data_IF_692393545578
#
_entry.id   IF_692393545578
#
_cell.length_a   1.000
_cell.length_b   1.000
_cell.length_c   1.000
_cell.angle_alpha   90.00
_cell.angle_beta   90.00
_cell.angle_gamma   90.00
#
_symmetry.space_group_name_H-M   'P 1'
#
loop_
_entity.id
_entity.type
_entity.pdbx_description
1 polymer ?
#
# COMPACT_ATOMS: atom_id res chain seq x y z
N UNK A 1 -0.67 10.94 24.13
CA UNK A 1 -1.46 9.89 24.07
C UNK A 1 -2.24 10.17 25.57
N UNK A 2 -3.45 9.66 25.67
CA UNK A 2 -4.51 9.88 26.76
C UNK A 2 -4.79 8.59 27.13
N UNK A 3 -4.15 7.82 26.73
CA UNK A 3 -4.10 6.48 27.68
C UNK A 3 -5.51 5.58 27.23
N UNK A 4 -6.09 5.80 26.16
CA UNK A 4 -7.44 5.23 25.95
C UNK A 4 -6.74 4.39 24.63
N UNK A 5 -7.43 3.36 24.79
CA UNK A 5 -7.22 2.11 23.68
C UNK A 5 -7.08 2.89 21.85
N UNK A 6 -6.18 2.14 21.23
CA UNK A 6 -6.42 2.53 20.02
C UNK A 6 -6.94 1.13 18.99
N UNK A 7 -7.91 1.00 18.25
CA UNK A 7 -8.54 0.16 17.58
C UNK A 7 -7.95 -0.22 16.57
N UNK A 8 -7.24 -1.39 16.39
CA UNK A 8 -7.29 -1.73 15.15
C UNK A 8 -7.91 -2.84 14.15
N UNK A 9 -8.93 -2.53 12.90
CA UNK A 9 -9.58 -3.33 12.55
C UNK A 9 -8.97 -4.08 11.45
N UNK A 10 -8.82 -5.49 11.87
CA UNK A 10 -8.23 -6.64 10.41
C UNK A 10 -9.17 -7.74 10.03
N UNK A 11 -8.83 -8.12 9.30
CA UNK A 11 -9.15 -9.02 8.32
C UNK A 11 -8.79 -9.56 7.78
N UNK A 12 -8.61 -10.90 7.16
CA UNK A 12 -8.12 -11.35 5.90
C UNK A 12 -8.46 -11.37 4.75
N UNK A 13 -9.52 -10.41 4.71
CA UNK A 13 -9.87 -10.08 3.40
C UNK A 13 -9.22 -8.56 2.59
N UNK A 14 -8.40 -8.27 3.90
CA UNK A 14 -7.36 -7.11 3.92
C UNK A 14 -6.13 -7.63 2.93
N UNK A 15 -5.47 -8.16 3.39
CA UNK A 15 -4.68 -9.66 2.85
C UNK A 15 -4.72 -10.98 3.59
N UNK A 16 -3.73 -11.98 2.64
CA UNK A 16 -3.68 -12.64 3.75
C UNK A 16 -2.79 -12.84 4.96
N UNK A 17 -3.78 -13.46 5.82
CA UNK A 17 -2.33 -13.41 7.11
C UNK A 17 -2.56 -11.98 7.86
N UNK A 18 -3.30 -10.75 7.02
CA UNK A 18 -3.28 -9.67 8.13
C UNK A 18 -3.48 -10.01 9.44
N UNK A 19 -4.55 -10.69 10.24
CA UNK A 19 -5.10 -10.60 11.70
C UNK A 19 -3.75 -11.27 12.75
N UNK A 20 -2.84 -12.13 11.60
CA UNK A 20 -1.53 -12.37 12.36
C UNK A 20 -0.56 -11.30 12.38
N UNK A 21 -0.40 -10.58 11.12
CA UNK A 21 0.78 -9.43 11.16
C UNK A 21 0.10 -8.83 12.68
N UNK A 22 -1.31 -7.91 12.82
CA UNK A 22 -2.11 -7.37 13.82
C UNK A 22 -1.72 -7.72 14.72
N UNK A 23 -1.69 -9.34 15.24
CA UNK A 23 -1.18 -9.60 16.99
C UNK A 23 0.26 -9.65 16.64
N UNK A 24 1.21 -9.53 15.66
CA UNK A 24 2.82 -9.04 16.04
C UNK A 24 2.73 -7.67 16.12
N UNK A 25 1.72 -6.74 15.59
CA UNK A 25 1.98 -5.83 15.61
C UNK A 25 1.69 -5.17 17.30
N UNK A 26 0.64 -5.75 17.38
CA UNK A 26 -0.22 -5.57 18.85
C UNK A 26 0.74 -5.82 19.81
N UNK A 27 1.70 -6.93 19.99
CA UNK A 27 2.67 -7.08 20.82
C UNK A 27 4.07 -5.49 20.58
N UNK A 28 4.23 -5.55 19.36
CA UNK A 28 5.29 -4.48 19.48
C UNK A 28 4.82 -3.22 19.92
N UNK A 29 3.78 -2.87 20.05
CA UNK A 29 2.90 -1.92 20.30
C UNK A 29 2.96 -1.79 21.68
N UNK A 30 2.65 -2.82 22.54
CA UNK A 30 2.36 -3.52 23.76
C UNK A 30 4.11 -2.92 24.45
N UNK A 31 5.16 -3.41 23.85
CA UNK A 31 6.47 -3.41 24.30
C UNK A 31 6.73 -1.80 24.18
N UNK A 32 5.98 -0.72 23.60
CA UNK A 32 6.18 0.77 23.64
C UNK A 32 5.15 1.16 24.44
N UNK A 33 4.53 0.48 25.16
CA UNK A 33 3.64 1.24 25.92
C UNK A 33 2.22 1.45 25.10
N UNK A 34 2.23 1.23 24.24
CA UNK A 34 0.61 1.87 23.35
C UNK A 34 -0.32 0.78 23.62
N UNK A 35 -1.42 1.12 24.30
CA UNK A 35 -2.70 0.12 23.98
C UNK A 35 -2.97 -0.32 22.73
N UNK A 36 -2.98 -1.05 22.33
CA UNK A 36 -3.26 -1.41 20.99
C UNK A 36 -4.34 -2.73 20.84
N UNK A 37 -5.36 -2.63 20.39
CA UNK A 37 -6.62 -3.27 20.38
C UNK A 37 -6.87 -4.39 19.04
N UNK A 38 -6.86 -5.35 18.43
CA UNK A 38 -7.19 -5.67 17.59
C UNK A 38 -9.01 -6.26 17.53
N UNK A 39 -9.80 -5.34 16.61
CA UNK A 39 -11.18 -5.59 16.24
C UNK A 39 -11.01 -6.24 15.10
N UNK A 40 -11.28 -7.92 15.05
CA UNK A 40 -11.52 -8.85 13.55
C UNK A 40 -12.94 -8.02 12.92
N UNK A 41 -12.63 -7.86 11.88
CA UNK A 41 -13.72 -8.03 10.62
C UNK A 41 -13.95 -8.73 9.55
N UNK A 42 -15.58 -9.14 9.14
CA UNK A 42 -16.00 -10.38 8.54
C UNK A 42 -14.64 -10.04 6.79
N UNK A 43 -14.76 -10.62 6.33
CA UNK A 43 -14.11 -10.56 4.90
C UNK A 43 -14.94 -9.62 3.95
N UNK A 44 -16.33 -10.55 4.12
CA UNK A 44 -17.53 -9.54 3.44
C UNK A 44 -17.86 -8.77 3.86
N UNK A 45 -17.57 -7.41 3.41
CA UNK A 45 -18.01 -5.75 2.98
C UNK A 45 -16.63 -5.20 3.71
N UNK A 46 -15.67 -5.87 4.28
CA UNK A 46 -14.54 -5.74 4.78
C UNK A 46 -13.65 -3.83 3.71
N UNK A 47 -13.83 -4.09 2.88
CA UNK A 47 -13.50 -2.77 1.34
C UNK A 47 -14.97 -1.28 1.54
N UNK A 48 -15.98 -2.17 1.59
CA UNK A 48 -17.09 -0.96 1.69
C UNK A 48 -17.27 -0.34 3.10
N UNK A 49 -17.61 -1.24 4.21
CA UNK A 49 -17.73 -0.86 5.34
C UNK A 49 -16.42 -0.27 6.30
N UNK A 50 -14.59 -0.92 5.91
CA UNK A 50 -14.01 -0.72 7.07
C UNK A 50 -12.79 -0.10 6.47
N UNK A 51 -12.79 -0.41 5.40
CA UNK A 51 -11.42 0.30 4.53
C UNK A 51 -12.13 1.77 4.12
N UNK A 52 -11.40 2.97 4.33
CA UNK A 52 -11.09 4.42 4.10
C UNK A 52 -12.32 4.82 4.94
N UNK A 53 -13.39 4.23 5.24
CA UNK A 53 -14.26 4.16 6.38
C UNK A 53 -13.96 4.46 8.02
N UNK A 54 -13.02 3.52 8.31
CA UNK A 54 -12.82 3.07 9.85
C UNK A 54 -11.37 4.37 9.78
N UNK A 55 -11.16 4.69 11.04
CA UNK A 55 -10.13 5.33 11.46
C UNK A 55 -8.92 4.38 11.42
N UNK A 56 -8.76 3.59 11.87
CA UNK A 56 -7.23 2.98 11.84
C UNK A 56 -7.64 1.39 11.47
N UNK A 57 -7.35 1.02 9.84
CA UNK A 57 -7.69 -0.60 10.24
C UNK A 57 -6.37 -0.94 8.81
N UNK A 58 -6.27 -2.10 8.98
CA UNK A 58 -5.32 -3.08 7.88
C UNK A 58 -5.25 -2.68 6.57
N UNK A 59 -5.16 -2.53 5.10
CA UNK A 59 -5.14 -2.57 4.08
C UNK A 59 -3.35 -2.98 3.04
N UNK A 60 -3.86 -2.87 2.09
CA UNK A 60 -2.91 -3.04 1.13
C UNK A 60 -2.96 -2.39 0.14
N UNK A 61 -1.35 -1.96 -0.65
CA UNK A 61 -1.78 -0.98 -2.14
C UNK A 61 -0.85 -1.78 -2.64
N UNK A 62 -1.48 -1.83 -4.07
CA UNK A 62 -0.77 -2.02 -5.20
C UNK A 62 0.65 -1.60 -5.63
N UNK A 63 1.83 -2.23 -6.26
CA UNK A 63 2.77 -0.74 -6.87
C UNK A 63 2.06 -0.70 -7.70
N UNK A 64 3.28 1.03 -7.75
CA UNK A 64 3.08 1.54 -9.18
C UNK A 64 4.49 1.56 -9.57
N UNK A 65 4.38 1.53 -11.25
CA UNK A 65 6.01 1.75 -11.62
C UNK A 65 6.72 2.86 -11.38
N UNK A 66 6.20 4.29 -11.37
CA UNK A 66 6.86 5.44 -10.80
C UNK A 66 5.60 5.98 -9.06
N UNK A 67 6.38 7.06 -8.61
CA UNK A 67 5.79 7.51 -7.17
C UNK A 67 4.71 8.42 -7.58
N UNK A 68 4.42 8.92 -8.94
CA UNK A 68 3.71 10.27 -9.27
C UNK A 68 2.51 9.92 -8.86
N UNK A 69 2.33 8.46 -9.59
CA UNK A 69 1.09 7.19 -9.49
C UNK A 69 0.29 7.40 -8.09
N UNK A 70 1.85 6.59 -7.50
CA UNK A 70 1.41 6.29 -5.91
C UNK A 70 0.78 7.46 -5.15
N UNK A 71 1.70 8.81 -5.29
CA UNK A 71 1.19 10.11 -4.78
C UNK A 71 0.11 10.43 -5.30
N UNK A 72 -0.59 10.76 -6.63
CA UNK A 72 -1.86 11.19 -6.86
C UNK A 72 -2.92 10.07 -6.25
N UNK A 73 -3.23 8.94 -6.28
CA UNK A 73 -3.62 7.89 -6.00
C UNK A 73 -4.20 8.00 -4.37
N UNK A 74 -3.14 8.26 -4.03
CA UNK A 74 -3.18 7.73 -2.35
C UNK A 74 -3.02 8.90 -1.51
N UNK A 75 -2.87 9.90 -2.19
CA UNK A 75 -1.97 10.68 -1.17
C UNK A 75 -2.14 12.40 -1.13
N UNK A 76 -2.65 12.47 -2.31
CA UNK A 76 -3.11 13.94 -3.11
C UNK A 76 -4.53 14.20 -1.82
N UNK A 77 -4.24 15.31 -1.56
CA UNK A 77 -6.10 15.80 -0.84
C UNK A 77 -7.18 15.79 -1.45
N UNK A 78 -7.08 15.68 -2.27
CA UNK A 78 -8.49 15.47 -3.55
C UNK A 78 -8.60 14.07 -4.00
N UNK A 79 -7.79 13.24 -3.61
CA UNK A 79 -8.08 11.65 -4.04
C UNK A 79 -8.97 11.34 -3.01
N UNK A 80 -9.69 10.22 -3.74
CA UNK A 80 -10.75 9.67 -3.32
C UNK A 80 -10.36 8.08 -2.36
N UNK A 81 -9.03 7.75 -2.82
CA UNK A 81 -7.91 6.66 -1.84
C UNK A 81 -7.34 7.22 -1.24
N UNK A 82 -7.20 8.39 -0.52
CA UNK A 82 -6.74 9.13 0.40
C UNK A 82 -7.61 8.48 1.69
N UNK A 83 -7.34 7.10 2.25
CA UNK A 83 -7.21 6.83 3.04
C UNK A 83 -6.53 6.72 4.37
N UNK A 84 -5.54 7.45 4.41
CA UNK A 84 -5.45 7.97 5.39
C UNK A 84 -5.92 9.77 6.18
N UNK A 85 -6.91 9.95 5.25
CA UNK A 85 -7.05 11.39 5.37
C UNK A 85 -6.51 12.00 5.66
N UNK A 86 -5.17 12.06 5.24
CA UNK A 86 -4.09 13.18 5.59
C UNK A 86 -4.18 13.91 4.77
N UNK A 87 -4.08 15.14 4.58
CA UNK A 87 -4.03 16.56 3.46
C UNK A 87 -3.07 17.75 3.77
N UNK A 88 -2.27 18.07 2.93
CA UNK A 88 -1.64 18.99 2.78
C UNK A 88 -1.12 19.33 1.57
N UNK A 89 -1.75 20.87 1.28
CA UNK A 89 -1.58 21.50 0.32
C UNK A 89 -0.19 21.97 -0.35
N UNK A 90 1.09 21.82 0.37
CA UNK A 90 2.51 21.44 -0.12
C UNK A 90 2.76 20.25 -0.78
N UNK A 91 2.45 19.80 -0.19
CA UNK A 91 2.29 18.30 -0.48
C UNK A 91 1.82 18.08 -2.07
N UNK A 92 0.31 18.61 -2.42
CA UNK A 92 -0.32 18.74 -3.69
C UNK A 92 0.51 19.91 -4.53
N UNK A 93 1.20 21.06 -3.84
CA UNK A 93 1.81 22.02 -5.13
C UNK A 93 3.05 21.10 -5.23
N UNK A 94 4.02 20.34 -4.55
CA UNK A 94 5.16 19.90 -4.98
C UNK A 94 4.64 18.85 -6.16
N UNK A 95 3.77 17.93 -5.59
CA UNK A 95 3.40 16.75 -6.87
C UNK A 95 3.01 17.60 -7.96
N UNK A 96 2.39 18.88 -8.34
CA UNK A 96 2.17 19.45 -9.54
C UNK A 96 3.52 19.60 -9.83
N UNK A 97 4.16 20.86 -8.97
CA UNK A 97 5.80 20.78 -9.68
C UNK A 97 6.05 19.78 -10.07
N UNK A 98 6.23 18.49 -9.33
CA UNK A 98 7.70 17.46 -10.30
C UNK A 98 6.65 17.09 -11.22
N UNK A 99 5.42 16.75 -11.58
CA UNK A 99 4.76 16.82 -12.62
C UNK A 99 5.23 17.74 -14.09
N UNK A 100 5.25 18.97 -13.59
CA UNK A 100 6.16 19.79 -14.63
C UNK A 100 7.56 20.12 -14.98
N UNK A 101 8.24 19.52 -14.18
CA UNK A 101 9.45 19.24 -14.03
C UNK A 101 9.77 18.36 -14.86
N UNK A 102 10.74 18.94 -15.97
CA UNK A 102 11.63 18.70 -17.25
C UNK A 102 12.83 17.75 -17.05
N UNK A 103 13.80 18.69 -15.69
CA UNK A 103 15.20 17.93 -15.43
C UNK A 103 14.72 16.86 -14.68
N UNK A 104 15.42 16.03 -14.95
CA UNK A 104 15.22 14.00 -14.04
C UNK A 104 15.56 14.25 -12.57
N UNK A 105 16.96 15.43 -12.25
CA UNK A 105 17.47 15.63 -10.79
C UNK A 105 16.85 16.31 -10.03
N UNK A 106 16.21 17.34 -10.61
CA UNK A 106 15.20 18.13 -9.84
C UNK A 106 13.83 17.16 -9.69
N UNK A 107 13.49 16.76 -10.31
CA UNK A 107 12.17 16.09 -10.32
C UNK A 107 12.38 14.94 -9.70
N UNK A 108 13.67 14.44 -9.46
CA UNK A 108 14.05 13.03 -8.56
C UNK A 108 13.84 13.83 -6.80
N UNK A 109 14.49 14.90 -6.99
CA UNK A 109 14.46 15.75 -5.51
C UNK A 109 13.38 15.82 -4.94
N UNK A 110 12.26 16.58 -5.88
CA UNK A 110 11.10 17.25 -5.43
C UNK A 110 10.38 15.75 -4.85
N UNK A 111 10.40 14.87 -5.68
CA UNK A 111 9.59 13.57 -5.39
C UNK A 111 10.74 12.88 -3.93
N UNK A 112 12.02 13.16 -3.55
CA UNK A 112 12.57 12.65 -2.49
C UNK A 112 11.89 13.40 -1.35
N UNK A 113 11.95 14.58 -1.35
CA UNK A 113 11.14 15.19 0.24
C UNK A 113 9.59 15.25 -0.01
N UNK A 114 8.86 14.97 -0.79
CA UNK A 114 7.59 14.45 -0.77
C UNK A 114 7.69 13.04 -0.20
N UNK A 115 8.69 12.05 -0.23
CA UNK A 115 8.70 10.79 0.18
C UNK A 115 9.18 10.88 2.26
N UNK A 116 9.97 12.27 1.89
CA UNK A 116 10.25 12.72 3.65
C UNK A 116 9.06 12.61 4.67
N UNK A 117 8.30 14.20 3.41
CA UNK A 117 6.92 14.54 4.25
C UNK A 117 5.98 13.32 4.51
N UNK A 118 5.88 12.38 3.65
CA UNK A 118 4.97 11.44 3.71
C UNK A 118 5.54 10.68 5.49
N UNK A 119 6.63 10.15 5.11
CA UNK A 119 7.13 9.87 6.51
C UNK A 119 6.90 9.61 7.46
N UNK A 120 7.38 11.45 8.12
CA UNK A 120 7.27 12.46 8.89
C UNK A 120 6.36 12.30 9.23
N UNK A 121 5.26 12.70 8.50
CA UNK A 121 3.50 13.72 8.62
C UNK A 121 2.46 12.61 8.50
N UNK A 122 2.88 11.56 6.97
CA UNK A 122 1.57 10.55 7.09
C UNK A 122 1.09 9.68 7.84
N UNK A 123 -0.31 9.42 7.63
CA UNK A 123 -0.75 8.43 8.53
C UNK A 123 -0.77 7.18 8.01
N UNK A 124 0.37 6.62 7.33
CA UNK A 124 0.69 5.08 7.08
C UNK A 124 1.33 4.56 8.02
N UNK A 125 1.03 3.46 8.62
CA UNK A 125 2.38 2.93 8.86
C UNK A 125 2.71 1.36 8.10
N UNK A 126 3.90 1.35 7.14
CA UNK A 126 3.98 0.54 6.19
C UNK A 126 4.86 -0.13 7.29
N UNK A 127 4.63 -1.50 7.07
CA UNK A 127 5.71 -2.58 8.04
C UNK A 127 6.69 -2.95 6.92
N UNK A 128 5.98 -3.81 5.55
CA UNK A 128 6.50 -4.16 4.68
C UNK A 128 6.25 -3.68 3.39
N UNK A 129 7.35 -4.67 2.43
CA UNK A 129 6.64 -5.10 0.45
C UNK A 129 6.76 -6.64 0.50
N UNK A 130 5.77 -7.29 0.59
CA UNK A 130 5.52 -8.13 -0.35
C UNK A 130 5.91 -8.62 -1.39
N UNK A 131 6.93 -9.76 -1.84
CA UNK A 131 7.32 -10.24 -2.65
C UNK A 131 5.95 -10.66 -4.20
N UNK A 132 5.91 -10.85 -4.88
CA UNK A 132 4.67 -11.81 -5.52
C UNK A 132 5.40 -12.93 -6.39
N UNK A 133 4.37 -14.15 -5.26
CA UNK A 133 4.83 -15.34 -5.14
C UNK A 133 3.69 -16.01 -6.27
N UNK A 134 4.58 -16.46 -7.80
CA UNK A 134 4.26 -17.19 -8.72
C UNK A 134 4.75 -18.78 -8.79
N UNK A 135 3.23 -19.61 -8.96
CA UNK A 135 4.02 -20.86 -9.28
C UNK A 135 3.66 -21.37 -10.79
N UNK A 136 4.54 -21.60 -11.51
CA UNK A 136 4.65 -21.53 -13.13
C UNK A 136 4.83 -23.22 -13.29
N UNK A 137 4.06 -23.98 -14.17
CA UNK A 137 4.37 -24.98 -14.70
C UNK A 137 5.31 -24.96 -15.78
N UNK A 138 6.36 -25.93 -15.65
CA UNK A 138 7.23 -26.36 -16.69
C UNK A 138 7.06 -26.31 -18.02
N UNK A 139 5.40 -26.96 -18.66
CA UNK A 139 4.96 -26.86 -19.73
C UNK A 139 4.69 -25.82 -20.33
N UNK A 140 4.48 -24.36 -19.57
CA UNK A 140 4.24 -22.99 -19.85
C UNK A 140 5.71 -22.65 -20.77
N UNK A 141 5.35 -22.42 -21.35
CA UNK A 141 6.58 -21.20 -22.64
C UNK A 141 6.12 -19.49 -22.42
N UNK A 142 7.07 -18.99 -22.50
CA UNK A 142 6.40 -17.60 -22.54
C UNK A 142 6.72 -16.98 -21.16
N UNK A 143 6.57 -17.19 -19.83
CA UNK A 143 6.96 -17.00 -18.68
C UNK A 143 8.32 -16.00 -19.00
N UNK A 144 7.71 -14.78 -18.23
CA UNK A 144 9.06 -13.60 -17.63
C UNK A 144 8.99 -13.16 -16.59
N UNK A 145 9.82 -12.81 -15.58
CA UNK A 145 9.17 -12.71 -14.03
C UNK A 145 9.46 -11.21 -14.64
N UNK A 146 8.18 -10.50 -13.85
CA UNK A 146 8.06 -9.23 -13.90
C UNK A 146 7.95 -8.57 -12.15
N UNK A 147 8.50 -7.51 -11.72
CA UNK A 147 8.80 -7.00 -10.87
C UNK A 147 7.82 -5.44 -10.81
N UNK A 148 7.12 -5.43 -11.80
CA UNK A 148 6.12 -4.26 -11.48
C UNK A 148 4.54 -5.15 -11.25
N UNK A 149 4.50 -6.60 -11.09
CA UNK A 149 3.16 -7.09 -11.06
C UNK A 149 2.82 -8.58 -11.45
N UNK A 150 1.95 -9.10 -10.60
CA UNK A 150 1.66 -10.29 -10.32
C UNK A 150 1.21 -10.96 -11.94
N UNK A 151 1.47 -12.56 -12.29
CA UNK A 151 0.53 -12.81 -13.20
C UNK A 151 1.90 -11.99 -14.55
N UNK A 152 2.91 -11.45 -14.39
CA UNK A 152 4.07 -10.64 -15.38
C UNK A 152 2.75 -9.33 -15.52
N UNK A 153 2.30 -9.06 -14.52
CA UNK A 153 1.65 -7.78 -14.72
C UNK A 153 0.57 -7.78 -15.23
N UNK A 154 -0.36 -8.82 -15.10
CA UNK A 154 -1.55 -9.18 -15.63
C UNK A 154 -1.40 -9.65 -17.35
N UNK A 155 -0.78 -9.95 -17.58
CA UNK A 155 -0.33 -10.33 -18.90
C UNK A 155 0.23 -11.71 -19.18
N UNK A 156 -0.13 -12.43 -18.56
CA UNK A 156 0.43 -13.88 -18.42
C UNK A 156 -0.28 -14.50 -19.41
N UNK A 157 -1.90 -14.09 -19.65
CA UNK A 157 -2.57 -14.98 -20.26
C UNK A 157 -2.85 -14.57 -22.07
N UNK A 158 -1.36 -13.54 -22.53
CA UNK A 158 -1.99 -13.20 -23.77
C UNK A 158 -0.15 -13.40 -24.19
N UNK A 159 0.71 -13.83 -23.06
CA UNK A 159 2.10 -13.80 -23.30
C UNK A 159 2.96 -14.81 -23.59
N UNK A 160 1.66 -16.09 -22.76
CA UNK A 160 2.10 -17.03 -22.14
C UNK A 160 1.62 -18.64 -23.23
N UNK A 161 2.14 -19.43 -23.38
CA UNK A 161 1.61 -20.54 -24.56
C UNK A 161 1.66 -21.83 -23.75
N UNK A 162 1.13 -23.01 -23.90
CA UNK A 162 1.34 -24.37 -23.53
C UNK A 162 2.82 -24.78 -24.70
N UNK A 163 3.56 -25.26 -24.32
CA UNK A 163 4.88 -26.38 -24.85
C UNK A 163 3.60 -27.66 -25.26
N UNK A 164 3.98 -27.02 -26.77
CA UNK A 164 3.69 -28.59 -27.28
C UNK A 164 4.57 -29.80 -26.68
N UNK A 165 4.25 -30.50 -26.85
CA UNK A 165 4.93 -32.46 -25.94
C UNK A 165 5.97 -32.65 -27.31
#
# INVERSE_FOLDING_TARGET
>A
HDGSPIILRVSDGAFPGAVDAASLFQQSAQAAGIPLEIKREPNDGYWSEVWNVQPFCASYWGGRPVQDQMYSTAYLSTADWNDTRWKRPEFDAMLNQAKAELDDAKRKEIYSQMGQMLRNEGGLILPMFNDFVNGVSNDLGGWINDPNGEMMSNQAAIKCWLKTA
#
